data_IF_502163947458
#
_entry.id   IF_502163947458
#
_cell.length_a   1.000
_cell.length_b   1.000
_cell.length_c   1.000
_cell.angle_alpha   90.00
_cell.angle_beta   90.00
_cell.angle_gamma   90.00
#
_symmetry.space_group_name_H-M   'P 1'
#
loop_
_entity.id
_entity.type
_entity.pdbx_description
1 polymer ?
#
# COMPACT_ATOMS: atom_id res chain seq x y z
N UNK A 1 16.52 17.44 -14.89
CA UNK A 1 16.42 16.06 -15.21
C UNK A 1 16.97 15.13 -16.01
N UNK A 2 16.67 14.46 -15.99
CA UNK A 2 17.90 12.89 -16.56
C UNK A 2 16.67 11.99 -17.37
N UNK A 3 17.47 11.75 -18.30
CA UNK A 3 16.77 11.34 -19.33
C UNK A 3 17.75 10.34 -20.60
N UNK A 4 18.82 9.89 -20.19
CA UNK A 4 19.48 9.25 -20.24
C UNK A 4 19.72 7.41 -19.82
N UNK A 5 19.18 6.70 -19.80
CA UNK A 5 19.14 5.39 -19.35
C UNK A 5 20.34 4.79 -18.69
N UNK A 6 21.70 5.03 -19.90
CA UNK A 6 23.09 4.45 -18.97
C UNK A 6 23.66 5.41 -17.70
N UNK A 7 22.98 6.42 -17.82
CA UNK A 7 23.68 7.61 -16.74
C UNK A 7 22.36 7.23 -15.71
N UNK A 8 20.98 7.17 -16.09
CA UNK A 8 19.83 6.54 -14.41
C UNK A 8 20.74 5.13 -14.06
N UNK A 9 21.00 4.14 -15.10
CA UNK A 9 21.46 2.76 -14.28
C UNK A 9 22.42 2.96 -13.42
N UNK A 10 23.45 4.09 -13.75
CA UNK A 10 24.78 4.24 -13.20
C UNK A 10 24.31 4.42 -11.71
N UNK A 11 23.93 5.54 -11.63
CA UNK A 11 23.29 6.58 -10.67
C UNK A 11 22.65 5.44 -9.39
N UNK A 12 21.75 5.17 -10.09
CA UNK A 12 20.88 3.65 -9.28
C UNK A 12 21.61 1.99 -8.82
N UNK A 13 22.35 1.51 -10.23
CA UNK A 13 23.49 0.70 -9.54
C UNK A 13 24.71 0.82 -8.75
N UNK A 14 25.94 1.85 -9.76
CA UNK A 14 27.35 1.37 -9.89
C UNK A 14 27.43 2.79 -8.17
N UNK A 15 26.35 3.84 -8.66
CA UNK A 15 26.83 4.97 -7.33
C UNK A 15 25.44 5.24 -6.30
N UNK A 16 25.01 3.77 -6.33
CA UNK A 16 23.57 4.01 -5.88
C UNK A 16 24.20 4.25 -4.01
N UNK A 17 25.52 4.51 -3.56
CA UNK A 17 25.58 4.71 -1.68
C UNK A 17 25.70 6.28 -2.10
N UNK A 18 25.92 6.90 -3.33
CA UNK A 18 26.42 8.31 -3.16
C UNK A 18 24.73 9.05 -3.22
N UNK A 19 23.63 8.10 -3.86
CA UNK A 19 22.67 8.37 -3.84
C UNK A 19 21.26 7.81 -3.99
N UNK A 20 21.93 7.26 -2.16
CA UNK A 20 20.60 6.80 -1.43
C UNK A 20 19.22 7.66 -0.74
N UNK A 21 19.88 8.84 -1.17
CA UNK A 21 18.74 9.47 -0.03
C UNK A 21 17.42 9.91 -0.90
N UNK A 22 16.31 9.62 -0.88
CA UNK A 22 14.75 10.91 -1.45
C UNK A 22 14.58 12.08 -0.90
N UNK A 23 14.35 12.73 -1.83
CA UNK A 23 13.93 14.30 -1.44
C UNK A 23 12.63 13.99 -0.68
N UNK A 24 12.84 14.70 1.05
CA UNK A 24 11.86 14.08 1.63
C UNK A 24 10.93 15.77 1.18
N UNK A 25 9.58 15.12 1.39
CA UNK A 25 8.22 16.01 1.32
C UNK A 25 8.47 16.92 2.19
N UNK A 26 8.39 16.24 3.32
CA UNK A 26 7.94 16.80 5.29
C UNK A 26 9.47 17.49 5.81
N UNK A 27 9.38 18.37 6.56
CA UNK A 27 9.63 18.60 7.14
C UNK A 27 10.01 17.68 8.95
N UNK A 28 11.57 17.39 9.31
CA UNK A 28 11.61 16.19 10.49
C UNK A 28 10.66 16.89 11.39
N UNK A 29 10.29 18.28 11.38
CA UNK A 29 9.64 18.98 13.05
C UNK A 29 8.07 19.06 12.27
N UNK A 30 7.42 19.00 11.39
CA UNK A 30 6.35 19.20 10.94
C UNK A 30 5.24 18.31 11.31
N UNK A 31 5.62 16.36 10.77
CA UNK A 31 5.02 15.20 11.00
C UNK A 31 6.14 14.30 10.82
N UNK A 32 5.68 13.51 12.81
CA UNK A 32 6.59 12.84 13.12
C UNK A 32 6.09 11.44 12.50
N UNK A 33 4.94 10.74 12.22
CA UNK A 33 4.91 9.89 11.23
C UNK A 33 5.51 9.65 10.09
N UNK A 34 5.08 10.75 9.52
CA UNK A 34 5.79 11.09 8.00
C UNK A 34 7.15 11.34 7.93
N UNK A 35 7.96 11.76 8.50
CA UNK A 35 9.40 11.83 8.91
C UNK A 35 10.33 10.82 8.96
N UNK A 36 9.57 9.57 10.27
CA UNK A 36 9.84 8.38 10.25
C UNK A 36 9.38 7.51 9.39
N UNK A 37 8.80 7.63 8.05
CA UNK A 37 8.61 7.07 7.03
C UNK A 37 9.87 6.24 6.61
N UNK A 38 10.05 5.03 5.47
CA UNK A 38 11.03 4.61 5.01
C UNK A 38 11.54 5.24 3.54
N UNK A 39 11.02 6.03 3.25
CA UNK A 39 11.58 7.14 2.01
C UNK A 39 11.88 8.34 2.32
N UNK A 40 11.60 8.68 3.72
CA UNK A 40 11.99 10.22 3.90
C UNK A 40 13.18 9.80 4.94
N UNK A 41 13.42 8.57 5.49
CA UNK A 41 14.89 8.29 6.06
C UNK A 41 15.98 8.37 5.26
N UNK A 42 16.87 8.51 5.92
CA UNK A 42 18.36 8.98 5.33
C UNK A 42 19.88 8.07 5.61
N UNK A 43 20.77 8.01 4.75
CA UNK A 43 21.94 7.00 5.25
C UNK A 43 21.62 5.92 5.96
N UNK A 44 22.38 5.27 6.92
CA UNK A 44 22.40 4.45 7.83
C UNK A 44 21.30 3.46 8.28
N UNK A 45 20.46 5.31 8.94
CA UNK A 45 19.12 4.43 9.43
C UNK A 45 18.13 4.17 8.61
N UNK A 46 18.07 4.85 7.31
CA UNK A 46 17.28 4.01 6.07
C UNK A 46 17.70 2.17 5.85
N UNK A 47 19.23 2.43 5.61
CA UNK A 47 19.91 1.25 5.30
C UNK A 47 19.26 0.05 6.22
N UNK A 48 19.29 0.79 7.99
CA UNK A 48 19.16 -0.24 8.80
C UNK A 48 17.64 -0.84 8.59
N UNK A 49 16.52 0.25 8.62
CA UNK A 49 15.11 0.15 8.50
C UNK A 49 14.54 -0.80 7.48
N UNK A 50 15.59 -0.52 6.24
CA UNK A 50 15.02 -1.36 4.61
C UNK A 50 15.76 -2.69 5.16
N UNK A 51 16.95 -2.95 5.40
CA UNK A 51 17.48 -4.33 5.97
C UNK A 51 16.28 -5.11 6.79
N UNK A 52 15.50 -4.62 7.70
CA UNK A 52 14.47 -4.89 8.30
C UNK A 52 13.39 -5.13 7.49
N UNK A 53 13.21 -4.60 6.73
CA UNK A 53 11.36 -4.16 6.08
C UNK A 53 11.71 -5.47 5.02
N UNK A 54 12.72 -5.55 4.39
CA UNK A 54 13.11 -5.99 3.15
C UNK A 54 12.66 -7.76 2.65
N UNK A 55 12.71 -8.38 4.05
CA UNK A 55 12.28 -9.81 3.79
C UNK A 55 10.72 -10.49 4.33
N UNK A 56 9.96 -9.11 4.31
CA UNK A 56 8.59 -9.04 4.68
C UNK A 56 8.39 -9.42 3.23
N UNK A 57 9.11 -8.75 2.28
CA UNK A 57 8.19 -9.01 0.34
C UNK A 57 9.07 -9.70 -0.09
N UNK A 58 9.79 -10.80 0.19
CA UNK A 58 10.31 -12.35 -0.52
C UNK A 58 9.11 -12.41 -1.28
N UNK A 59 9.38 -13.51 -2.44
CA UNK A 59 8.53 -13.69 -3.19
C UNK A 59 7.45 -15.19 -3.00
N UNK A 60 7.86 -15.56 -1.89
CA UNK A 60 6.83 -16.56 -1.07
C UNK A 60 5.86 -15.87 -0.17
N UNK A 61 6.50 -14.61 0.61
CA UNK A 61 5.47 -14.31 1.23
C UNK A 61 4.27 -13.34 0.18
N UNK A 62 4.70 -12.83 -0.97
CA UNK A 62 4.05 -12.29 -2.10
C UNK A 62 3.17 -13.04 -2.05
N UNK A 63 3.41 -14.53 -2.52
CA UNK A 63 2.77 -15.54 -3.32
C UNK A 63 1.66 -15.47 -2.40
N UNK A 64 1.61 -15.36 -0.85
CA UNK A 64 0.81 -15.67 0.21
C UNK A 64 -0.41 -14.48 0.32
N UNK A 65 0.19 -13.23 0.30
CA UNK A 65 -0.15 -12.44 0.42
C UNK A 65 -1.09 -12.32 -1.27
N UNK A 66 -1.02 -12.29 -2.32
CA UNK A 66 -1.57 -12.70 -3.49
C UNK A 66 -2.98 -13.74 -3.43
N UNK A 67 -2.98 -14.70 -2.75
CA UNK A 67 -4.14 -15.64 -2.54
C UNK A 67 -5.21 -14.95 -1.67
N UNK A 68 -4.63 -14.28 -0.83
CA UNK A 68 -5.63 -13.45 0.23
C UNK A 68 -6.23 -12.43 -0.51
N UNK A 69 -5.52 -11.68 -1.07
CA UNK A 69 -5.84 -10.20 -2.42
C UNK A 69 -6.97 -10.86 -3.85
N UNK A 70 -6.41 -12.14 -3.78
CA UNK A 70 -7.44 -12.87 -4.54
C UNK A 70 -8.52 -13.45 -4.18
N UNK A 71 -8.43 -14.07 -3.10
CA UNK A 71 -9.93 -14.37 -2.40
C UNK A 71 -10.80 -13.01 -2.28
N UNK A 72 -10.33 -12.53 -1.31
CA UNK A 72 -11.17 -11.29 -1.74
C UNK A 72 -11.98 -10.14 -2.80
N UNK A 73 -10.51 -9.82 -3.35
CA UNK A 73 -11.10 -9.69 -5.04
C UNK A 73 -12.43 -10.40 -5.62
N UNK A 74 -12.33 -11.95 -5.31
CA UNK A 74 -13.61 -12.45 -5.61
C UNK A 74 -14.41 -12.30 -4.83
N UNK A 75 -14.49 -12.07 -3.84
CA UNK A 75 -15.93 -12.19 -3.04
C UNK A 75 -16.40 -10.50 -2.76
N UNK A 76 -15.32 -9.48 -3.37
CA UNK A 76 -15.29 -7.78 -3.68
C UNK A 76 -16.68 -8.16 -4.94
N UNK A 77 -15.90 -8.79 -6.21
CA UNK A 77 -16.77 -8.33 -7.12
C UNK A 77 -18.32 -9.37 -6.84
N UNK A 78 -18.22 -10.36 -6.38
CA UNK A 78 -20.07 -10.82 -5.78
C UNK A 78 -20.61 -10.27 -4.93
N UNK A 79 -20.15 -9.39 -4.26
CA UNK A 79 -20.55 -7.76 -3.69
C UNK A 79 -21.19 -6.60 -4.39
N UNK A 80 -20.59 -6.90 -5.61
CA UNK A 80 -20.79 -5.62 -6.53
C UNK A 80 -22.19 -5.98 -6.95
N UNK A 81 -22.17 -7.43 -7.39
CA UNK A 81 -23.07 -8.14 -8.33
C UNK A 81 -24.70 -8.25 -8.19
N UNK A 82 -24.23 -8.56 -6.87
CA UNK A 82 -25.51 -8.53 -5.48
C UNK A 82 -26.37 -7.13 -5.76
N UNK A 83 -25.57 -6.15 -5.53
CA UNK A 83 -26.12 -4.34 -5.87
C UNK A 83 -26.98 -4.46 -6.76
N UNK A 84 -28.26 -3.61 -6.74
CA UNK A 84 -29.09 -3.07 -7.87
C UNK A 84 -28.53 -2.52 -8.52
N UNK A 85 -29.56 -2.62 -9.73
CA UNK A 85 -28.64 -2.30 -11.35
C UNK A 85 -28.68 -0.24 -11.26
N UNK A 86 -29.14 0.39 -10.38
CA UNK A 86 -28.67 1.98 -10.30
C UNK A 86 -27.86 1.95 -9.28
N UNK A 87 -27.43 0.96 -8.63
CA UNK A 87 -26.38 1.30 -7.73
C UNK A 87 -24.59 0.33 -8.28
N UNK A 88 -25.11 -0.24 -9.60
CA UNK A 88 -23.50 -0.44 -10.11
C UNK A 88 -23.08 0.30 -10.74
N UNK A 89 -23.71 1.44 -11.16
CA UNK A 89 -22.96 2.41 -12.11
C UNK A 89 -21.72 3.14 -11.13
N UNK A 90 -20.79 3.03 -10.92
CA UNK A 90 -20.28 3.47 -9.93
C UNK A 90 -18.90 4.37 -10.75
N UNK A 91 -18.37 5.55 -9.68
CA UNK A 91 -17.24 5.80 -10.08
C UNK A 91 -16.01 4.88 -9.56
N UNK A 92 -15.08 4.91 -10.88
CA UNK A 92 -13.72 3.77 -10.65
C UNK A 92 -13.20 4.03 -9.65
N UNK A 93 -12.44 5.19 -9.26
CA UNK A 93 -11.56 5.64 -8.55
C UNK A 93 -11.94 4.96 -7.18
N UNK A 94 -13.05 5.51 -6.80
CA UNK A 94 -13.73 5.05 -5.55
C UNK A 94 -13.57 3.60 -5.69
N UNK A 95 -14.39 2.91 -6.26
CA UNK A 95 -14.42 1.57 -5.93
C UNK A 95 -13.26 0.70 -5.92
N UNK A 96 -12.34 1.07 -6.81
CA UNK A 96 -10.53 0.94 -6.36
C UNK A 96 -10.14 1.03 -5.42
N UNK A 97 -10.49 2.73 -4.82
CA UNK A 97 -9.65 3.09 -3.63
C UNK A 97 -10.45 2.04 -2.30
N UNK A 98 -11.45 1.93 -2.71
CA UNK A 98 -12.30 0.97 -1.37
C UNK A 98 -11.59 -0.65 -1.92
N UNK A 99 -11.89 -0.61 -2.30
CA UNK A 99 -10.90 -2.28 -2.74
C UNK A 99 -9.62 -2.37 -1.86
N UNK A 100 -8.76 -1.09 -1.83
CA UNK A 100 -7.22 -1.52 -2.02
C UNK A 100 -6.98 -1.13 -0.54
N UNK A 101 -8.05 -0.09 0.34
CA UNK A 101 -8.47 0.82 1.08
C UNK A 101 -9.15 -0.03 2.43
N UNK A 102 -10.06 -0.32 2.21
CA UNK A 102 -11.21 -1.24 2.99
C UNK A 102 -10.57 -2.68 2.93
N UNK A 103 -9.80 -3.25 2.00
CA UNK A 103 -8.93 -4.15 1.69
C UNK A 103 -9.19 -5.08 3.50
N UNK A 104 -9.60 -5.83 2.83
CA UNK A 104 -10.23 -7.10 4.07
C UNK A 104 -9.01 -7.68 5.05
N UNK A 105 -7.83 -7.26 5.09
CA UNK A 105 -6.60 -7.69 5.50
C UNK A 105 -5.84 -6.35 6.06
N UNK A 106 -5.21 -6.76 7.62
CA UNK A 106 -3.95 -6.13 7.58
C UNK A 106 -2.51 -7.05 7.97
N UNK A 107 -1.38 -6.32 8.07
CA UNK A 107 -0.03 -7.05 8.11
C UNK A 107 -0.35 -6.40 9.57
N UNK A 108 0.35 -7.92 9.94
CA UNK A 108 0.20 -7.94 11.26
C UNK A 108 2.02 -8.40 11.62
N UNK A 109 2.39 -7.85 13.18
CA UNK A 109 3.58 -8.45 13.42
C UNK A 109 3.57 -9.22 13.95
N UNK A 110 4.24 -10.59 13.78
CA UNK A 110 4.69 -12.16 13.97
C UNK A 110 5.56 -11.93 14.67
N UNK A 111 6.19 -12.43 15.91
CA UNK A 111 7.90 -12.62 16.15
C UNK A 111 8.22 -11.57 16.05
N UNK A 112 7.79 -10.40 16.17
CA UNK A 112 8.98 -9.55 16.31
C UNK A 112 9.65 -8.97 14.59
N UNK A 113 9.35 -9.77 13.75
CA UNK A 113 9.67 -9.12 12.23
C UNK A 113 8.79 -9.43 11.12
N UNK A 114 8.04 -10.61 11.55
CA UNK A 114 7.21 -11.28 10.02
C UNK A 114 6.06 -10.62 10.28
N UNK A 115 6.08 -10.02 8.71
CA UNK A 115 4.88 -9.15 8.51
C UNK A 115 3.42 -10.23 7.98
N UNK A 116 2.30 -11.14 8.90
CA UNK A 116 1.27 -12.20 8.55
C UNK A 116 0.41 -11.45 8.34
N UNK A 117 -0.11 -11.56 7.26
CA UNK A 117 -1.48 -11.13 6.73
C UNK A 117 -2.42 -11.64 7.45
N UNK A 118 -3.76 -10.97 8.02
CA UNK A 118 -4.64 -11.53 8.73
C UNK A 118 -5.58 -11.09 7.73
N UNK A 119 -6.77 -11.84 7.63
CA UNK A 119 -7.98 -11.28 7.43
C UNK A 119 -8.53 -10.05 8.54
N UNK A 120 -9.47 -9.22 7.73
CA UNK A 120 -9.71 -8.36 8.88
C UNK A 120 -11.25 -8.89 8.90
N UNK A 121 -11.09 -8.74 10.57
CA UNK A 121 -12.58 -9.67 11.42
C UNK A 121 -13.70 -9.02 11.06
N UNK A 122 -13.90 -7.29 10.90
CA UNK A 122 -14.93 -6.83 10.42
C UNK A 122 -14.35 -5.78 9.25
N UNK A 123 -15.30 -5.74 7.78
CA UNK A 123 -14.98 -4.85 6.83
C UNK A 123 -15.50 -3.49 7.22
N UNK A 124 -14.58 -2.28 7.26
CA UNK A 124 -15.03 -1.30 7.85
C UNK A 124 -16.18 -0.57 7.10
N UNK A 125 -17.24 0.35 7.53
CA UNK A 125 -18.36 1.00 7.94
C UNK A 125 -18.13 1.78 6.75
N UNK A 126 -17.23 2.02 5.91
CA UNK A 126 -17.37 2.65 4.47
C UNK A 126 -18.46 2.37 3.76
N UNK A 127 -18.75 1.04 3.83
CA UNK A 127 -19.42 -0.15 2.56
C UNK A 127 -21.00 0.86 2.94
N UNK A 128 -20.95 1.39 3.73
CA UNK A 128 -22.40 1.41 4.30
C UNK A 128 -22.85 3.12 4.26
N UNK A 129 -21.90 4.08 4.06
CA UNK A 129 -22.08 5.56 4.42
C UNK A 129 -22.29 6.11 2.55
N UNK A 130 -21.79 5.48 1.29
CA UNK A 130 -21.75 5.85 0.28
C UNK A 130 -22.78 5.43 -0.48
N UNK A 131 -23.48 4.58 -0.14
CA UNK A 131 -24.70 4.64 -0.90
C UNK A 131 -25.70 5.71 -0.92
N UNK A 132 -25.58 6.33 0.34
CA UNK A 132 -27.32 7.40 0.44
C UNK A 132 -26.53 8.78 0.11
N UNK A 133 -25.31 8.97 -0.21
CA UNK A 133 -24.87 10.38 -0.52
C UNK A 133 -25.37 10.46 -2.05
N UNK A 134 -25.14 9.71 -3.37
CA UNK A 134 -25.58 9.86 -4.45
C UNK A 134 -26.75 10.32 -4.84
N UNK A 135 -27.71 10.24 -4.04
CA UNK A 135 -29.55 10.38 -4.52
C UNK A 135 -29.88 12.43 -3.87
N UNK A 136 -28.28 12.94 -3.65
CA UNK A 136 -29.00 14.18 -3.16
C UNK A 136 -28.16 15.61 -3.50
N UNK A 137 -27.94 15.17 -5.17
CA UNK A 137 -27.63 16.76 -6.17
C UNK A 137 -28.27 16.26 -7.45
#
# INVERSE_FOLDING_TARGET
>A
MLRDPELIKSIALKYFDMFMDHRSFVKDDQDPLMSNNLFSLRGDKWREIRAVLSPAFTSSKMKNMFKLMSDYATDFVKFIMELPAEQRVMEMKDIFTRYTTDGSFIMKAEGGFWLKMVPRKDPHRTVAINVVKTHNL
#
